data_IF_963289239232
#
_entry.id   IF_963289239232
#
_cell.length_a   1.000
_cell.length_b   1.000
_cell.length_c   1.000
_cell.angle_alpha   90.00
_cell.angle_beta   90.00
_cell.angle_gamma   90.00
#
_symmetry.space_group_name_H-M   'P 1'
#
loop_
_entity.id
_entity.type
_entity.pdbx_description
1 polymer ?
#
# COMPACT_ATOMS: atom_id res chain seq x y z
N UNK A 1 5.81 32.12 -7.30
CA UNK A 1 6.70 30.45 -8.13
C UNK A 1 6.51 29.90 -6.70
N UNK A 2 5.60 28.70 -6.37
CA UNK A 2 5.79 27.71 -5.76
C UNK A 2 6.62 26.50 -6.09
N UNK A 3 7.90 26.34 -5.92
CA UNK A 3 8.12 25.03 -6.45
C UNK A 3 7.58 23.86 -5.65
N UNK A 4 7.27 22.97 -6.69
CA UNK A 4 6.51 21.73 -6.27
C UNK A 4 6.89 20.84 -5.29
N UNK A 5 5.76 20.33 -4.13
CA UNK A 5 6.42 19.51 -3.13
C UNK A 5 5.91 18.28 -4.07
N UNK A 6 5.91 18.08 -5.41
CA UNK A 6 5.16 16.71 -5.73
C UNK A 6 6.41 16.12 -6.58
N UNK A 7 7.26 16.56 -6.83
CA UNK A 7 8.49 15.56 -7.43
C UNK A 7 9.57 14.56 -6.38
N UNK A 8 8.88 14.40 -5.51
CA UNK A 8 9.50 13.09 -4.45
C UNK A 8 8.44 12.30 -3.90
N UNK A 9 7.26 12.20 -4.46
CA UNK A 9 6.47 11.08 -3.54
C UNK A 9 6.95 9.65 -3.78
N UNK A 10 6.51 9.41 -5.29
CA UNK A 10 7.35 7.93 -5.44
C UNK A 10 8.70 7.09 -4.98
N UNK A 11 9.39 8.35 -4.86
CA UNK A 11 10.93 8.04 -4.14
C UNK A 11 10.79 8.36 -2.98
N UNK A 12 10.14 8.88 -2.19
CA UNK A 12 9.77 8.94 -0.49
C UNK A 12 9.30 7.96 0.09
N UNK A 13 8.64 7.28 -0.98
CA UNK A 13 8.43 5.76 -0.82
C UNK A 13 8.77 4.59 -1.01
N UNK A 14 10.13 4.63 -2.01
CA UNK A 14 10.87 4.15 -2.67
C UNK A 14 12.05 3.97 -1.27
N UNK A 15 12.11 5.23 -1.12
CA UNK A 15 13.25 5.23 0.08
C UNK A 15 13.33 4.56 1.34
N UNK A 16 11.60 5.16 1.70
CA UNK A 16 11.43 4.41 2.92
C UNK A 16 11.17 2.96 3.23
N UNK A 17 10.83 2.42 1.90
CA UNK A 17 10.79 0.72 1.60
C UNK A 17 12.09 0.28 1.51
N UNK A 18 13.29 0.86 1.00
CA UNK A 18 14.38 0.50 0.67
C UNK A 18 15.29 0.25 2.48
N UNK A 19 14.62 1.72 3.27
CA UNK A 19 15.23 1.56 4.53
C UNK A 19 14.74 0.06 5.10
N UNK A 20 13.48 -0.13 5.21
CA UNK A 20 12.81 -1.23 5.60
C UNK A 20 13.59 -2.60 5.17
N UNK A 21 13.70 -2.83 3.83
CA UNK A 21 14.28 -3.90 3.28
C UNK A 21 16.14 -4.20 3.55
N UNK A 22 16.38 -3.06 4.31
CA UNK A 22 17.55 -3.44 4.63
C UNK A 22 17.70 -3.48 5.99
N UNK A 23 17.11 -3.57 6.92
CA UNK A 23 17.03 -4.14 8.17
C UNK A 23 16.85 -5.74 8.12
N UNK A 24 16.24 -6.41 6.47
CA UNK A 24 16.62 -7.54 6.72
C UNK A 24 18.16 -8.18 5.89
N UNK A 25 18.28 -7.05 5.13
CA UNK A 25 19.65 -7.79 4.43
C UNK A 25 21.02 -7.41 5.42
N UNK A 26 20.84 -6.30 6.23
CA UNK A 26 22.25 -5.81 7.39
C UNK A 26 22.13 -6.63 8.70
N UNK A 27 21.04 -7.49 9.10
CA UNK A 27 20.80 -8.85 10.05
C UNK A 27 21.55 -10.12 9.33
N UNK A 28 23.13 -9.69 10.17
CA UNK A 28 23.75 -10.82 9.98
C UNK A 28 23.02 -12.17 11.07
N UNK A 29 22.45 -11.80 11.82
CA UNK A 29 21.53 -11.86 12.93
C UNK A 29 19.65 -12.60 12.46
N UNK A 30 19.66 -13.51 13.51
CA UNK A 30 18.18 -14.27 13.49
C UNK A 30 16.97 -13.15 13.99
N UNK A 31 17.35 -11.80 13.92
CA UNK A 31 16.40 -11.53 14.12
C UNK A 31 16.18 -9.97 13.65
N UNK A 32 15.92 -10.04 12.79
CA UNK A 32 15.56 -8.80 11.95
C UNK A 32 13.90 -8.50 12.12
N UNK A 33 14.10 -7.40 12.92
CA UNK A 33 12.79 -7.13 13.70
C UNK A 33 12.62 -5.77 13.26
N UNK A 34 11.06 -5.74 12.64
CA UNK A 34 10.89 -4.48 12.07
C UNK A 34 10.10 -3.91 13.02
N UNK A 35 10.38 -2.77 13.24
CA UNK A 35 9.85 -1.76 14.18
C UNK A 35 8.59 -0.88 13.62
N UNK A 36 7.51 -1.06 14.48
CA UNK A 36 5.95 -0.54 14.12
C UNK A 36 6.44 0.88 13.62
N UNK A 37 7.07 1.66 14.00
CA UNK A 37 7.01 3.17 13.62
C UNK A 37 7.17 3.63 12.33
N UNK A 38 8.82 3.11 12.01
CA UNK A 38 9.06 3.07 10.65
C UNK A 38 8.02 2.34 9.24
N UNK A 39 7.39 0.90 9.76
CA UNK A 39 6.53 0.47 8.92
C UNK A 39 5.49 1.26 9.17
N UNK A 40 4.85 1.99 10.12
CA UNK A 40 3.64 2.61 10.03
C UNK A 40 3.84 3.76 8.99
N UNK A 41 4.91 4.33 9.27
CA UNK A 41 5.58 5.52 8.50
C UNK A 41 5.35 5.31 7.09
N UNK A 42 6.27 4.40 6.79
CA UNK A 42 6.07 3.97 5.12
C UNK A 42 5.00 4.16 4.70
N UNK A 43 4.01 2.82 5.50
CA UNK A 43 2.84 2.61 5.05
C UNK A 43 1.77 3.91 4.51
N UNK A 44 1.71 4.78 5.27
CA UNK A 44 1.26 6.06 5.46
C UNK A 44 1.57 6.86 3.63
N UNK A 45 2.79 6.45 3.64
CA UNK A 45 3.34 7.61 2.34
C UNK A 45 2.69 7.13 1.10
N UNK A 46 2.16 5.68 0.97
CA UNK A 46 1.29 4.71 0.33
C UNK A 46 -0.25 5.44 0.14
N UNK A 47 -0.84 6.14 0.95
CA UNK A 47 -2.17 6.61 1.35
C UNK A 47 -2.35 7.13 -0.20
N UNK A 48 -2.01 8.28 -0.23
CA UNK A 48 -2.32 9.01 -2.11
C UNK A 48 -2.40 8.35 -3.11
N UNK A 49 -1.83 7.14 -3.47
CA UNK A 49 -1.94 6.36 -4.19
C UNK A 49 -2.91 5.55 -4.60
N UNK A 50 -3.45 5.60 -3.45
CA UNK A 50 -5.15 4.75 -3.83
C UNK A 50 -5.86 6.39 -3.83
N UNK A 51 -5.79 7.48 -3.27
CA UNK A 51 -7.24 8.36 -3.35
C UNK A 51 -6.53 9.33 -5.38
N UNK A 52 -5.38 8.53 -5.65
CA UNK A 52 -5.24 8.95 -7.33
C UNK A 52 -6.24 8.41 -7.96
N UNK A 53 -6.52 6.99 -7.65
CA UNK A 53 -7.42 6.38 -8.34
C UNK A 53 -8.80 6.26 -8.46
N UNK A 54 -9.39 7.83 -8.22
CA UNK A 54 -10.55 8.43 -8.46
C UNK A 54 -11.65 8.17 -7.24
N UNK A 55 -12.38 8.33 -7.35
CA UNK A 55 -13.51 8.32 -6.72
C UNK A 55 -14.34 7.31 -6.08
N UNK A 56 -13.94 5.80 -6.79
CA UNK A 56 -14.48 4.92 -7.09
C UNK A 56 -13.64 4.31 -5.93
N UNK A 57 -12.42 4.28 -5.45
CA UNK A 57 -11.23 3.94 -4.48
C UNK A 57 -11.33 4.53 -3.38
N UNK A 58 -11.97 5.55 -3.19
CA UNK A 58 -11.93 6.31 -1.98
C UNK A 58 -12.32 5.46 -0.54
N UNK A 59 -13.26 4.54 -0.62
CA UNK A 59 -13.68 3.82 0.48
C UNK A 59 -12.28 2.80 0.67
N UNK A 60 -11.36 2.27 -0.31
CA UNK A 60 -10.16 1.63 0.25
C UNK A 60 -9.10 2.41 0.10
N UNK A 61 -9.11 3.86 0.04
CA UNK A 61 -8.50 4.72 0.95
C UNK A 61 -8.12 4.79 2.14
N UNK A 62 -9.92 5.38 3.05
CA UNK A 62 -10.40 5.56 4.18
C UNK A 62 -9.58 3.98 5.08
N UNK A 63 -10.19 2.95 4.73
CA UNK A 63 -10.36 1.72 5.04
C UNK A 63 -8.43 1.76 5.14
N UNK A 64 -7.91 2.03 4.60
CA UNK A 64 -6.42 1.91 3.99
C UNK A 64 -5.88 2.80 5.09
N UNK A 65 -5.94 4.07 5.19
CA UNK A 65 -5.55 4.88 5.94
C UNK A 65 -5.82 5.25 7.59
N UNK A 66 -7.10 4.43 7.81
CA UNK A 66 -7.38 4.32 8.99
C UNK A 66 -6.96 3.14 9.70
N UNK A 67 -6.24 2.05 9.01
CA UNK A 67 -5.79 0.73 9.80
C UNK A 67 -3.92 1.16 9.59
N UNK A 68 -3.47 2.00 8.61
CA UNK A 68 -2.34 2.84 8.94
C UNK A 68 -2.34 3.89 10.62
N UNK A 69 -3.21 4.62 10.47
CA UNK A 69 -3.34 4.85 11.67
C UNK A 69 -3.73 4.39 12.84
N UNK A 70 -4.09 3.14 12.89
CA UNK A 70 -4.18 2.46 14.02
C UNK A 70 -2.56 1.39 14.50
N UNK A 71 -2.00 1.37 13.41
CA UNK A 71 -0.88 1.03 13.74
C UNK A 71 0.66 2.02 13.85
N UNK A 72 -0.11 3.50 13.40
CA UNK A 72 1.26 4.50 13.88
C UNK A 72 0.96 5.02 15.56
N UNK A 73 -0.43 4.97 15.69
CA UNK A 73 -0.88 5.21 17.06
C UNK A 73 -0.55 3.89 17.88
N UNK A 74 -0.30 2.45 17.73
CA UNK A 74 0.11 1.35 18.36
C UNK A 74 1.91 1.60 18.55
N UNK A 75 2.57 2.16 17.77
CA UNK A 75 4.06 2.46 17.46
C UNK A 75 4.45 3.08 18.96
N UNK A 76 3.55 3.48 19.20
CA UNK A 76 3.61 4.80 20.39
C UNK A 76 4.62 3.51 21.92
N UNK A 77 3.49 2.58 21.98
CA UNK A 77 3.46 1.33 23.35
C UNK A 77 4.27 0.26 22.78
N UNK A 78 4.10 -0.21 21.33
CA UNK A 78 4.82 -1.23 20.73
C UNK A 78 5.71 -0.98 19.49
N UNK A 79 6.98 -1.91 20.01
CA UNK A 79 8.48 -1.26 19.28
C UNK A 79 8.33 -2.63 17.63
N UNK A 80 8.11 -3.77 17.99
CA UNK A 80 8.31 -4.12 16.53
C UNK A 80 6.72 -4.92 16.14
N UNK A 81 6.64 -5.43 15.24
CA UNK A 81 5.60 -5.90 14.52
C UNK A 81 5.62 -7.70 15.30
N UNK A 82 6.23 -7.99 15.29
CA UNK A 82 6.30 -9.35 15.92
C UNK A 82 5.47 -9.53 17.38
N UNK A 83 5.82 -8.66 18.25
CA UNK A 83 5.18 -7.80 19.68
C UNK A 83 3.59 -7.62 19.55
N UNK A 84 3.96 -7.07 18.36
CA UNK A 84 1.79 -6.61 17.88
C UNK A 84 1.22 -7.62 17.72
N UNK A 85 2.05 -8.58 16.88
CA UNK A 85 0.89 -10.09 16.95
C UNK A 85 0.66 -10.96 18.24
N UNK A 86 1.83 -11.14 18.70
CA UNK A 86 1.83 -11.48 19.93
C UNK A 86 1.10 -11.23 21.02
N UNK A 87 0.66 -9.65 21.29
CA UNK A 87 -0.05 -9.31 22.27
C UNK A 87 -1.86 -9.65 21.71
N UNK A 88 -2.07 -9.70 20.46
CA UNK A 88 -3.16 -9.87 20.18
C UNK A 88 -3.47 -11.58 20.04
N UNK A 89 -2.40 -12.64 19.96
CA UNK A 89 -2.30 -14.14 20.03
C UNK A 89 -2.77 -14.16 21.63
N UNK A 90 -2.19 -13.75 22.45
CA UNK A 90 -2.46 -13.72 23.79
C UNK A 90 -3.62 -13.37 24.38
N UNK A 91 -4.21 -12.25 23.91
CA UNK A 91 -5.56 -11.90 24.02
C UNK A 91 -6.79 -12.72 23.34
N UNK A 92 -6.05 -13.38 22.20
CA UNK A 92 -7.14 -14.48 21.42
C UNK A 92 -8.14 -13.37 20.27
N UNK A 93 -7.49 -12.68 20.13
CA UNK A 93 -8.24 -11.42 18.84
C UNK A 93 -7.69 -11.04 17.60
N UNK A 94 -6.88 -11.98 17.08
CA UNK A 94 -6.05 -11.84 16.19
C UNK A 94 -7.42 -11.81 14.95
N UNK A 95 -8.28 -12.17 14.60
CA UNK A 95 -9.31 -11.83 14.01
C UNK A 95 -10.19 -11.04 14.24
N UNK A 96 -10.45 -10.53 15.89
CA UNK A 96 -11.30 -9.46 15.63
C UNK A 96 -10.97 -8.22 15.27
N UNK A 97 -12.51 -7.64 14.53
CA UNK A 97 -12.43 -6.26 14.07
C UNK A 97 -11.68 -5.13 14.84
N UNK A 98 -10.77 -4.55 14.27
CA UNK A 98 -10.18 -3.15 15.09
C UNK A 98 -8.47 -3.72 15.63
N UNK A 99 -8.30 -5.32 15.89
CA UNK A 99 -7.22 -5.85 16.31
C UNK A 99 -5.29 -5.21 15.12
N UNK A 100 -4.87 -5.02 15.99
CA UNK A 100 -3.82 -4.57 15.05
C UNK A 100 -2.86 -5.72 14.12
N UNK A 101 -3.13 -6.96 14.86
CA UNK A 101 -2.85 -7.77 13.89
C UNK A 101 -3.73 -8.15 12.07
N UNK A 102 -4.99 -7.69 12.51
CA UNK A 102 -5.85 -7.99 11.34
C UNK A 102 -6.00 -6.56 10.42
N UNK A 103 -5.51 -5.40 11.45
CA UNK A 103 -5.42 -4.01 10.78
C UNK A 103 -4.07 -4.27 10.11
N UNK A 104 -2.77 -5.10 10.42
CA UNK A 104 -1.78 -5.14 9.90
C UNK A 104 -1.98 -6.22 8.39
N UNK A 105 -2.49 -7.14 8.43
CA UNK A 105 -3.56 -7.70 7.30
C UNK A 105 -3.81 -7.16 6.46
N UNK A 106 -4.71 -6.28 6.78
CA UNK A 106 -5.27 -5.23 5.73
C UNK A 106 -4.49 -4.27 5.10
N UNK A 107 -3.15 -3.63 5.94
CA UNK A 107 -2.35 -2.96 5.09
C UNK A 107 -1.02 -3.85 3.94
N UNK A 108 -0.95 -4.59 4.89
CA UNK A 108 -0.07 -5.52 3.93
C UNK A 108 -0.60 -5.79 2.59
N UNK A 109 -2.00 -5.93 2.55
CA UNK A 109 -2.71 -6.47 1.35
C UNK A 109 -2.82 -5.31 0.25
N UNK A 110 -3.01 -4.19 1.19
CA UNK A 110 -3.14 -2.69 0.21
C UNK A 110 -1.33 -2.66 -0.16
N UNK A 111 -0.49 -2.58 0.93
CA UNK A 111 0.26 -2.47 -0.29
C UNK A 111 0.70 -3.42 -1.32
N UNK A 112 0.37 -4.68 -1.29
CA UNK A 112 0.68 -5.74 -2.47
C UNK A 112 -0.56 -5.68 -3.86
N UNK A 113 -1.80 -5.09 -3.43
CA UNK A 113 -2.86 -4.48 -4.33
C UNK A 113 -1.99 -2.80 -5.42
N UNK A 114 -1.03 -2.11 -4.30
CA UNK A 114 -0.78 -0.93 -5.28
C UNK A 114 0.80 -1.87 -6.17
N UNK A 115 1.30 -2.82 -4.94
CA UNK A 115 2.72 -2.98 -6.06
C UNK A 115 1.95 -3.97 -7.37
N UNK A 116 1.30 -4.97 -7.27
CA UNK A 116 0.56 -6.06 -8.74
C UNK A 116 -0.17 -4.73 -9.59
N UNK A 117 -0.50 -3.42 -9.10
CA UNK A 117 -1.17 -2.48 -10.05
C UNK A 117 -0.09 -2.14 -10.86
N UNK A 118 0.98 -1.38 -9.86
CA UNK A 118 1.83 -0.89 -10.51
C UNK A 118 2.71 -2.10 -11.90
N UNK A 119 2.84 -3.61 -11.17
CA UNK A 119 3.39 -4.20 -12.36
C UNK A 119 2.76 -4.06 -13.45
N UNK A 120 1.40 -3.99 -13.45
CA UNK A 120 0.50 -4.28 -14.45
C UNK A 120 0.40 -3.36 -15.51
N UNK A 121 0.48 -2.23 -14.55
CA UNK A 121 0.88 -0.36 -15.40
C UNK A 121 1.70 -0.52 -16.32
N UNK A 122 3.38 -0.85 -15.80
CA UNK A 122 4.48 -1.60 -16.62
C UNK A 122 4.08 -1.70 -17.93
N UNK A 123 3.15 -3.07 -17.69
CA UNK A 123 3.09 -4.33 -18.97
C UNK A 123 2.18 -3.88 -19.69
N UNK A 124 0.77 -2.90 -19.52
CA UNK A 124 0.12 -2.26 -20.34
C UNK A 124 0.16 -1.56 -21.03
N UNK A 125 -0.01 -1.64 -22.27
CA UNK A 125 0.27 -0.81 -23.48
C UNK A 125 -1.40 -0.05 -23.40
N UNK A 126 -1.28 1.34 -23.57
CA UNK A 126 -2.51 2.07 -23.55
C UNK A 126 -2.61 3.30 -22.82
N UNK A 127 -3.89 4.01 -22.69
CA UNK A 127 -3.99 5.22 -21.77
C UNK A 127 -5.06 4.59 -21.00
N UNK A 128 -5.72 3.63 -20.64
CA UNK A 128 -6.49 2.63 -19.18
C UNK A 128 -6.04 2.24 -18.59
N UNK A 129 -6.12 2.35 -17.29
CA UNK A 129 -6.28 1.94 -16.05
C UNK A 129 -7.21 0.72 -15.70
N UNK A 130 -8.24 0.55 -16.33
CA UNK A 130 -9.03 -0.42 -16.52
C UNK A 130 -8.70 -1.72 -16.13
N UNK A 131 -8.08 -2.21 -17.14
CA UNK A 131 -7.18 -3.49 -17.10
C UNK A 131 -6.39 -3.76 -16.24
N UNK A 132 -5.12 -2.89 -15.70
CA UNK A 132 -4.43 -2.72 -14.76
C UNK A 132 -4.94 -3.19 -13.26
N UNK A 133 -5.63 -1.68 -13.20
CA UNK A 133 -6.41 -2.20 -11.61
C UNK A 133 -7.66 -3.58 -11.57
N UNK A 134 -8.21 -4.01 -12.39
CA UNK A 134 -8.85 -5.27 -12.86
C UNK A 134 -7.99 -6.18 -12.20
N UNK A 135 -6.46 -6.82 -12.87
CA UNK A 135 -5.80 -7.97 -12.56
C UNK A 135 -5.65 -7.47 -11.01
N UNK A 136 -5.51 -6.22 -10.75
CA UNK A 136 -4.58 -5.95 -9.45
C UNK A 136 -5.67 -6.53 -8.47
N UNK A 137 -6.89 -6.08 -8.66
CA UNK A 137 -7.88 -6.37 -7.60
C UNK A 137 -8.22 -7.84 -7.60
N UNK A 138 -8.79 -8.83 -8.82
CA UNK A 138 -8.86 -10.15 -8.76
C UNK A 138 -7.87 -10.94 -8.33
N UNK A 139 -6.24 -10.59 -8.17
CA UNK A 139 -5.18 -11.34 -8.09
C UNK A 139 -5.38 -11.01 -5.80
N UNK A 140 -5.75 -9.30 -5.62
CA UNK A 140 -5.00 -9.35 -4.14
C UNK A 140 -6.23 -9.18 -3.43
N UNK A 141 -7.57 -8.91 -3.68
CA UNK A 141 -8.83 -8.14 -3.26
C UNK A 141 -9.66 -9.68 -3.06
N UNK A 142 -10.14 -9.69 -4.34
CA UNK A 142 -11.37 -10.47 -4.62
C UNK A 142 -11.71 -11.55 -3.96
N UNK A 143 -10.16 -12.22 -3.92
CA UNK A 143 -10.42 -13.64 -2.94
C UNK A 143 -10.78 -13.23 -1.42
N UNK A 144 -10.97 -11.98 -0.99
CA UNK A 144 -11.62 -11.52 0.43
C UNK A 144 -12.48 -10.77 0.82
N UNK A 145 -13.13 -10.78 -0.67
CA UNK A 145 -14.35 -9.69 -0.71
C UNK A 145 -15.58 -10.40 -0.78
N UNK A 146 -16.57 -10.66 -0.10
CA UNK A 146 -18.17 -10.63 -0.76
C UNK A 146 -18.34 -10.91 -2.44
N UNK A 147 -19.52 -11.07 -2.35
CA UNK A 147 -19.95 -10.80 -3.95
C UNK A 147 -20.25 -9.83 -4.19
N UNK A 148 -20.87 -8.76 -3.20
CA UNK A 148 -21.40 -7.26 -3.42
C UNK A 148 -20.42 -6.33 -3.49
N UNK A 149 -19.09 -6.64 -2.57
CA UNK A 149 -18.00 -5.48 -2.52
C UNK A 149 -17.41 -5.76 -4.27
N UNK A 150 -17.47 -7.11 -4.59
CA UNK A 150 -16.61 -7.47 -6.10
C UNK A 150 -17.41 -6.75 -7.09
N UNK A 151 -18.90 -6.57 -6.94
CA UNK A 151 -19.87 -5.77 -8.00
C UNK A 151 -19.74 -4.29 -8.01
N UNK A 152 -19.90 -3.77 -6.90
CA UNK A 152 -19.00 -2.45 -6.51
C UNK A 152 -18.08 -1.75 -7.17
N UNK A 153 -16.49 -2.61 -6.92
CA UNK A 153 -15.76 -2.70 -7.57
C UNK A 153 -15.68 -2.94 -8.97
N UNK A 154 -16.01 -3.52 -9.39
CA UNK A 154 -16.31 -3.96 -11.10
C UNK A 154 -17.09 -2.10 -11.16
N UNK A 155 -18.03 -1.84 -10.80
CA UNK A 155 -18.81 -0.93 -11.39
C UNK A 155 -17.84 0.65 -10.99
N UNK A 156 -17.39 0.62 -9.99
CA UNK A 156 -16.27 1.68 -9.82
C UNK A 156 -15.03 1.69 -10.89
N UNK A 157 -14.69 0.20 -11.17
CA UNK A 157 -13.28 1.08 -12.71
C UNK A 157 -14.03 1.53 -13.56
N UNK A 158 -14.98 1.81 -14.11
CA UNK A 158 -15.64 3.05 -14.97
C UNK A 158 -15.10 4.37 -14.71
N UNK A 159 -15.20 4.69 -13.44
CA UNK A 159 -14.43 6.07 -12.66
C UNK A 159 -12.83 6.58 -12.23
N UNK A 160 -12.09 5.32 -13.14
CA UNK A 160 -10.95 5.31 -12.92
C UNK A 160 -10.58 6.31 -14.19
N UNK A 161 -9.40 7.22 -13.48
CA UNK A 161 -8.62 8.06 -14.73
C UNK A 161 -7.89 7.77 -15.49
N UNK A 162 -7.65 8.05 -16.66
CA UNK A 162 -6.30 7.55 -17.55
C UNK A 162 -5.13 7.52 -16.54
N UNK A 163 -4.11 6.92 -17.38
CA UNK A 163 -2.60 6.42 -17.26
C UNK A 163 -1.93 7.90 -16.91
N UNK A 164 -1.90 8.13 -18.03
CA UNK A 164 -1.70 10.13 -18.34
C UNK A 164 -2.08 11.19 -17.07
N UNK A 165 -3.47 10.49 -16.61
CA UNK A 165 -3.84 11.65 -15.48
C UNK A 165 -3.34 11.09 -14.16
N UNK A 166 -3.53 9.98 -13.76
CA UNK A 166 -2.69 9.13 -12.93
C UNK A 166 -1.03 9.45 -12.65
N UNK A 167 -0.18 9.29 -13.81
CA UNK A 167 1.12 9.92 -13.58
C UNK A 167 0.93 11.16 -13.44
N UNK A 168 0.26 11.78 -14.18
CA UNK A 168 0.48 13.62 -13.96
C UNK A 168 -0.02 14.14 -12.35
N UNK A 169 -0.64 13.82 -11.81
CA UNK A 169 -0.95 13.31 -10.18
C UNK A 169 0.10 12.98 -9.48
N UNK A 170 1.10 11.82 -10.24
CA UNK A 170 1.79 11.42 -9.25
C UNK A 170 2.95 12.34 -9.50
N UNK A 171 2.79 13.30 -10.22
CA UNK A 171 4.37 14.60 -10.62
C UNK A 171 5.44 13.59 -11.25
N UNK A 172 5.02 12.63 -11.40
CA UNK A 172 6.66 11.76 -12.07
C UNK A 172 7.06 11.35 -13.39
N UNK A 173 8.55 11.53 -13.67
CA UNK A 173 8.92 11.49 -14.69
C UNK A 173 9.67 9.72 -15.01
N UNK A 174 10.21 9.51 -16.33
CA UNK A 174 9.96 8.33 -16.68
C UNK A 174 10.97 7.54 -15.78
N UNK A 175 12.11 7.90 -14.96
CA UNK A 175 13.31 7.12 -14.16
C UNK A 175 12.50 6.62 -12.83
N UNK A 176 12.08 7.66 -12.46
CA UNK A 176 11.22 7.61 -10.75
C UNK A 176 9.97 6.65 -10.96
N UNK A 177 9.24 5.99 -11.98
CA UNK A 177 8.66 5.34 -11.68
C UNK A 177 8.96 3.77 -11.94
N UNK A 178 10.15 3.63 -12.88
CA UNK A 178 10.61 2.39 -12.98
C UNK A 178 11.02 2.04 -11.84
N UNK A 179 12.68 3.48 -10.87
CA UNK A 179 12.68 2.54 -9.60
C UNK A 179 11.38 2.39 -8.58
N UNK A 180 10.86 2.77 -8.23
CA UNK A 180 9.60 2.85 -7.43
C UNK A 180 8.68 1.06 -7.81
N UNK A 181 8.51 1.28 -9.03
CA UNK A 181 8.07 -0.59 -9.09
C UNK A 181 8.90 -1.44 -8.79
N UNK A 182 9.93 -1.16 -9.17
CA UNK A 182 11.06 -2.16 -9.00
C UNK A 182 11.65 -2.11 -7.68
N UNK A 183 11.37 -0.90 -6.50
CA UNK A 183 11.73 -1.37 -5.62
C UNK A 183 10.34 -1.81 -4.30
N UNK A 184 9.28 -2.03 -4.76
CA UNK A 184 8.28 -3.05 -4.51
C UNK A 184 7.81 -4.01 -5.01
N UNK A 185 8.27 -4.65 -6.10
CA UNK A 185 8.30 -6.18 -6.48
C UNK A 185 9.68 -6.82 -5.35
N UNK A 186 10.64 -6.30 -4.85
CA UNK A 186 11.41 -6.95 -4.08
C UNK A 186 11.21 -6.83 -2.46
N UNK A 187 9.78 -6.53 -1.90
CA UNK A 187 9.91 -6.69 -0.46
C UNK A 187 8.73 -7.87 -0.57
#
# INVERSE_FOLDING_TARGET
MTEGNGDKTLRKIADAFNDLANVFTDSQSAEAEVKVAPFSHACSLVSPLFGCLGVAFKFAEMDYVAKVHDLAEASKSIQNLQSLIELDVQANTVRKGGSHTRNLLRVKRGLDMVRVLFEQILVTEGNSLRDPASKAYEQVFAPHHGWAIRKAVSAGMYALPTKEQLLKKLNEDGKSRIKFACTFIEL
#
